data_IF_316715600135
#
_entry.id   IF_316715600135
#
_cell.length_a   1.000
_cell.length_b   1.000
_cell.length_c   1.000
_cell.angle_alpha   90.00
_cell.angle_beta   90.00
_cell.angle_gamma   90.00
#
_symmetry.space_group_name_H-M   'P 1'
#
loop_
_entity.id
_entity.type
_entity.pdbx_description
1 polymer ?
#
# COMPACT_ATOMS: atom_id res chain seq x y z
N UNK A 1 -9.97 -3.07 14.04
CA UNK A 1 -11.49 -2.87 13.55
C UNK A 1 -11.30 -2.68 12.27
N UNK A 2 -11.43 -3.83 11.47
CA UNK A 2 -11.25 -3.37 9.96
C UNK A 2 -12.56 -2.94 9.31
N UNK A 3 -12.21 -1.72 8.53
CA UNK A 3 -13.11 -0.44 8.07
C UNK A 3 -13.87 -1.47 6.48
N UNK A 4 -15.43 -1.60 6.65
CA UNK A 4 -15.71 -2.15 5.25
C UNK A 4 -15.64 -1.34 3.90
N UNK A 5 -15.41 -2.13 3.09
CA UNK A 5 -15.09 -1.74 1.08
C UNK A 5 -15.60 -0.28 0.92
N UNK A 6 -17.20 -0.43 1.76
CA UNK A 6 -18.00 0.53 1.33
C UNK A 6 -17.79 1.81 2.40
N UNK A 7 -17.44 1.47 3.43
CA UNK A 7 -16.97 2.66 4.36
C UNK A 7 -15.69 3.51 4.17
N UNK A 8 -14.59 2.40 3.42
CA UNK A 8 -13.66 2.88 2.79
C UNK A 8 -13.95 3.59 1.54
N UNK A 9 -14.49 3.34 0.65
CA UNK A 9 -14.37 4.22 -0.41
C UNK A 9 -15.96 5.07 -0.07
N UNK A 10 -17.15 5.32 0.34
CA UNK A 10 -17.27 6.71 1.41
C UNK A 10 -16.30 7.75 1.76
N UNK A 11 -15.47 7.28 2.40
CA UNK A 11 -14.28 8.01 3.05
C UNK A 11 -13.29 8.35 2.10
N UNK A 12 -12.87 7.98 0.82
CA UNK A 12 -12.31 8.53 -0.02
C UNK A 12 -13.16 9.14 -1.36
N UNK A 13 -14.57 9.12 -1.57
CA UNK A 13 -14.83 10.24 -2.02
C UNK A 13 -15.14 11.46 -1.24
N UNK A 14 -15.30 11.51 0.21
CA UNK A 14 -15.57 12.59 1.14
C UNK A 14 -14.29 12.89 0.85
N UNK A 15 -13.28 12.78 0.75
CA UNK A 15 -11.79 13.57 0.39
C UNK A 15 -11.60 13.91 -0.95
N UNK A 16 -12.78 13.63 -1.68
CA UNK A 16 -12.02 14.56 -3.24
C UNK A 16 -11.96 13.71 -4.43
N UNK A 17 -11.75 12.34 -4.10
CA UNK A 17 -11.14 11.29 -5.13
C UNK A 17 -12.32 11.00 -6.12
N UNK A 18 -12.09 11.28 -7.01
CA UNK A 18 -12.84 10.94 -8.45
C UNK A 18 -13.62 9.12 -8.24
N UNK A 19 -14.84 8.54 -8.46
CA UNK A 19 -15.10 7.58 -8.89
C UNK A 19 -14.28 6.35 -8.95
N UNK A 20 -13.72 6.57 -9.90
CA UNK A 20 -12.69 5.47 -10.48
C UNK A 20 -11.29 5.48 -9.50
N UNK A 21 -11.07 6.45 -9.00
CA UNK A 21 -9.69 6.37 -7.95
C UNK A 21 -10.03 5.60 -6.55
N UNK A 22 -11.44 5.81 -6.30
CA UNK A 22 -11.95 4.97 -5.29
C UNK A 22 -12.32 3.57 -5.29
N UNK A 23 -12.67 3.43 -6.40
CA UNK A 23 -13.22 1.39 -7.17
C UNK A 23 -11.57 1.10 -7.30
N UNK A 24 -10.15 2.11 -7.65
CA UNK A 24 -9.15 1.21 -7.92
C UNK A 24 -8.32 0.79 -6.55
N UNK A 25 -8.68 2.11 -5.64
CA UNK A 25 -7.90 1.88 -4.25
C UNK A 25 -9.29 0.39 -3.50
N UNK A 26 -10.19 0.39 -4.16
CA UNK A 26 -10.81 -0.92 -3.37
C UNK A 26 -10.73 -2.19 -4.43
N UNK A 27 -10.26 -2.22 -5.91
CA UNK A 27 -8.86 -3.57 -6.15
C UNK A 27 -8.32 -3.72 -5.88
N UNK A 28 -7.14 -2.74 -5.45
CA UNK A 28 -5.72 -3.20 -4.94
C UNK A 28 -5.94 -3.89 -3.67
N UNK A 29 -7.05 -3.90 -2.78
CA UNK A 29 -7.25 -4.19 -1.50
C UNK A 29 -7.55 -5.54 -1.51
N UNK A 30 -8.47 -5.73 -2.77
CA UNK A 30 -9.06 -6.90 -3.11
C UNK A 30 -8.41 -7.73 -3.34
N UNK A 31 -7.26 -7.43 -4.26
CA UNK A 31 -5.84 -7.95 -5.04
C UNK A 31 -5.25 -8.54 -3.75
N UNK A 32 -4.99 -7.46 -2.92
CA UNK A 32 -3.96 -7.95 -1.75
C UNK A 32 -4.87 -8.76 -0.61
N UNK A 33 -5.74 -8.83 -0.49
CA UNK A 33 -6.27 -9.99 0.44
C UNK A 33 -6.26 -11.50 -0.41
N UNK A 34 -6.50 -11.51 -1.58
CA UNK A 34 -6.07 -12.64 -2.29
C UNK A 34 -4.81 -13.06 -2.56
N UNK A 35 -3.85 -12.53 -1.89
CA UNK A 35 -2.15 -12.79 -2.04
C UNK A 35 -1.62 -12.32 -3.35
N UNK A 36 -2.75 -11.70 -4.00
CA UNK A 36 -1.56 -11.01 -5.92
C UNK A 36 -0.43 -10.08 -5.74
N UNK A 37 -0.26 -9.72 -4.65
CA UNK A 37 1.49 -9.08 -4.18
C UNK A 37 1.90 -9.38 -3.26
N UNK A 38 1.52 -11.01 -2.89
CA UNK A 38 2.75 -11.75 -1.88
C UNK A 38 4.28 -12.19 -2.89
N UNK A 39 4.24 -12.68 -3.94
CA UNK A 39 4.90 -13.34 -4.44
C UNK A 39 6.55 -11.72 -4.18
N UNK A 40 7.51 -12.34 -3.88
CA UNK A 40 8.86 -11.79 -3.82
C UNK A 40 10.24 -12.46 -4.63
N UNK A 41 10.66 -11.56 -5.49
CA UNK A 41 11.95 -11.86 -5.89
C UNK A 41 13.11 -10.97 -5.58
N UNK A 42 14.03 -11.66 -5.98
CA UNK A 42 15.16 -10.36 -6.15
C UNK A 42 15.55 -9.84 -6.99
N UNK A 43 15.08 -9.67 -8.11
CA UNK A 43 15.48 -9.02 -9.52
C UNK A 43 15.89 -7.55 -9.07
N UNK A 44 15.28 -6.80 -8.58
CA UNK A 44 15.72 -5.23 -8.11
C UNK A 44 16.89 -5.59 -7.30
N UNK A 45 16.88 -6.23 -6.46
CA UNK A 45 18.21 -6.27 -5.89
C UNK A 45 19.76 -6.66 -6.49
N UNK A 46 19.39 -7.49 -7.62
CA UNK A 46 20.51 -7.60 -8.27
C UNK A 46 20.93 -6.76 -9.37
N UNK A 47 19.52 -5.98 -9.89
CA UNK A 47 19.97 -5.13 -10.85
C UNK A 47 20.46 -3.94 -10.05
N UNK A 48 20.02 -3.26 -8.71
CA UNK A 48 21.30 -2.37 -8.26
C UNK A 48 22.60 -2.47 -7.65
N UNK A 49 22.77 -4.00 -8.10
CA UNK A 49 23.99 -4.72 -7.19
C UNK A 49 24.31 -4.55 -6.03
N UNK A 50 22.91 -4.10 -5.24
CA UNK A 50 22.67 -4.00 -3.67
C UNK A 50 21.63 -4.64 -3.12
N UNK A 51 21.48 -4.65 -1.74
CA UNK A 51 20.02 -5.42 -1.21
C UNK A 51 19.31 -4.33 -1.05
N UNK A 52 17.60 -4.46 -1.31
CA UNK A 52 16.47 -3.67 -1.46
C UNK A 52 16.45 -2.77 -0.37
N UNK A 53 16.06 -2.01 0.18
CA UNK A 53 16.08 -1.38 1.59
C UNK A 53 14.66 -1.53 2.15
N UNK A 54 14.85 -2.07 3.72
CA UNK A 54 13.55 -2.72 3.95
C UNK A 54 12.87 -1.90 4.33
N UNK A 55 11.29 -1.98 4.26
CA UNK A 55 10.47 -0.82 4.40
C UNK A 55 10.80 -0.30 5.79
N UNK A 56 10.55 -1.00 6.72
CA UNK A 56 11.04 -0.93 8.40
C UNK A 56 11.72 0.13 8.42
N UNK A 57 13.23 0.07 7.61
CA UNK A 57 14.36 0.25 8.20
C UNK A 57 14.02 1.92 7.29
N UNK A 58 13.21 2.02 6.33
CA UNK A 58 12.68 3.38 5.51
C UNK A 58 12.13 4.07 6.43
N UNK A 59 10.92 3.73 7.05
CA UNK A 59 10.38 4.19 7.90
C UNK A 59 10.83 5.31 8.97
N UNK A 60 11.99 4.10 9.75
CA UNK A 60 12.99 4.84 10.67
C UNK A 60 13.09 5.95 10.26
N UNK A 61 13.69 6.48 8.93
CA UNK A 61 14.47 8.05 8.41
C UNK A 61 13.31 8.89 8.16
N UNK A 62 11.79 8.71 7.89
CA UNK A 62 10.75 9.44 7.44
C UNK A 62 9.59 9.99 8.28
N UNK A 63 9.59 8.43 9.11
CA UNK A 63 8.72 9.67 10.36
C UNK A 63 9.30 9.75 11.33
N UNK A 64 8.95 11.12 11.98
CA UNK A 64 9.07 11.83 13.24
C UNK A 64 8.46 11.12 14.19
N UNK A 65 9.07 10.72 15.56
CA UNK A 65 8.47 10.40 16.58
C UNK A 65 7.16 10.70 17.04
N UNK A 66 5.82 10.05 16.78
CA UNK A 66 4.48 10.81 17.14
C UNK A 66 5.02 11.23 18.89
N UNK A 67 5.17 12.33 18.63
CA UNK A 67 4.94 13.63 20.26
C UNK A 67 3.89 13.72 20.85
#
# INVERSE_FOLDING_TARGET
MVVSDADYRASLLARGLPEAGADLFLGLFAASRQGQFTPVDPTLGRLLGRPTTALADFLKTTIAPAG
#
